data_IF_715857095374
#
_entry.id   IF_715857095374
#
_cell.length_a   1.000
_cell.length_b   1.000
_cell.length_c   1.000
_cell.angle_alpha   90.00
_cell.angle_beta   90.00
_cell.angle_gamma   90.00
#
_symmetry.space_group_name_H-M   'P 1'
#
loop_
_entity.id
_entity.type
_entity.pdbx_description
1 polymer ?
#
# COMPACT_ATOMS: atom_id res chain seq x y z
N UNK A 1 -52.88 -14.90 4.64
CA UNK A 1 -52.51 -15.30 5.70
C UNK A 1 -50.97 -15.25 5.73
N UNK A 2 -50.09 -14.34 6.40
CA UNK A 2 -48.77 -14.26 6.38
C UNK A 2 -47.79 -15.17 5.31
N UNK A 3 -46.69 -14.60 4.55
CA UNK A 3 -45.28 -13.81 4.59
C UNK A 3 -44.52 -14.44 6.13
N UNK A 4 -43.09 -14.63 5.39
CA UNK A 4 -42.07 -14.26 5.65
C UNK A 4 -40.91 -15.46 4.76
N UNK A 5 -40.52 -15.30 3.57
CA UNK A 5 -39.73 -15.35 3.16
C UNK A 5 -38.59 -14.81 3.83
N UNK A 6 -37.27 -14.34 4.44
CA UNK A 6 -36.69 -13.71 5.08
C UNK A 6 -35.64 -13.41 4.35
N UNK A 7 -35.94 -11.71 3.63
CA UNK A 7 -35.00 -10.91 3.36
C UNK A 7 -33.50 -10.71 4.50
N UNK A 8 -32.76 -11.50 4.01
CA UNK A 8 -31.66 -11.20 4.77
C UNK A 8 -30.60 -9.46 3.68
N UNK A 9 -31.39 -8.65 4.40
CA UNK A 9 -30.80 -7.29 4.02
C UNK A 9 -29.42 -7.29 4.13
N UNK A 10 -28.27 -7.99 3.67
CA UNK A 10 -26.96 -7.62 4.35
C UNK A 10 -26.60 -5.95 3.87
N UNK A 11 -26.63 -5.52 5.24
CA UNK A 11 -26.37 -4.06 5.20
C UNK A 11 -24.91 -3.68 5.36
N UNK A 12 -24.45 -3.31 4.15
CA UNK A 12 -23.12 -3.44 3.60
C UNK A 12 -22.48 -2.08 4.33
N UNK A 13 -21.73 -2.33 5.86
CA UNK A 13 -21.55 -1.01 6.00
C UNK A 13 -20.12 -0.49 5.36
N UNK A 14 -20.61 0.98 4.41
CA UNK A 14 -19.46 1.36 4.11
C UNK A 14 -19.10 2.51 4.79
N UNK A 15 -17.56 1.72 5.21
CA UNK A 15 -17.08 3.01 6.42
C UNK A 15 -16.41 3.87 5.26
N UNK A 16 -16.70 5.29 5.19
CA UNK A 16 -15.59 6.08 4.93
C UNK A 16 -14.37 6.47 5.38
N UNK A 17 -13.74 6.26 4.80
CA UNK A 17 -12.27 6.17 5.37
C UNK A 17 -11.73 7.79 4.80
N UNK A 18 -10.74 8.12 6.08
CA UNK A 18 -10.13 9.96 5.73
C UNK A 18 -9.48 9.65 4.76
N UNK A 19 -9.61 10.42 3.58
CA UNK A 19 -8.58 10.56 2.22
C UNK A 19 -7.62 11.49 2.30
N UNK A 20 -6.14 11.15 2.76
CA UNK A 20 -5.34 12.22 2.53
C UNK A 20 -4.55 12.29 1.44
N UNK A 21 -4.28 13.44 1.21
CA UNK A 21 -3.11 13.37 -0.08
C UNK A 21 -1.80 14.26 0.41
N UNK A 22 -0.92 13.11 0.25
CA UNK A 22 0.28 13.83 0.08
C UNK A 22 1.01 13.55 -1.34
N UNK A 23 0.80 14.68 -1.94
CA UNK A 23 1.42 14.89 -3.55
C UNK A 23 2.60 15.49 -3.45
N UNK A 24 3.78 13.95 -4.02
CA UNK A 24 5.13 14.34 -4.33
C UNK A 24 5.32 14.03 -5.31
N UNK A 25 5.19 15.77 -6.22
CA UNK A 25 4.98 15.96 -8.30
C UNK A 25 4.21 14.28 -8.96
N UNK A 26 3.27 14.92 -8.91
CA UNK A 26 2.33 14.62 -10.28
C UNK A 26 1.19 14.95 -10.26
N UNK A 27 0.21 14.37 -11.47
CA UNK A 27 -1.14 14.99 -11.19
C UNK A 27 -1.81 15.17 -9.65
N UNK A 28 -2.23 16.48 -9.53
CA UNK A 28 -3.01 16.58 -8.56
C UNK A 28 -4.01 15.33 -8.35
N UNK A 29 -4.33 14.27 -6.99
CA UNK A 29 -5.43 13.13 -7.10
C UNK A 29 -6.67 13.57 -6.92
N UNK A 30 -6.95 14.94 -5.98
CA UNK A 30 -8.54 15.78 -6.01
C UNK A 30 -8.93 16.00 -7.56
N UNK A 31 -8.11 16.23 -8.84
CA UNK A 31 -8.30 16.15 -9.75
C UNK A 31 -8.83 15.03 -10.65
N UNK A 32 -8.44 13.45 -10.07
CA UNK A 32 -8.59 12.36 -10.20
C UNK A 32 -9.74 11.47 -10.00
N UNK A 33 -9.63 11.57 -8.81
CA UNK A 33 -10.35 10.98 -7.87
C UNK A 33 -11.43 12.10 -6.91
N UNK A 34 -12.18 11.64 -6.75
CA UNK A 34 -13.68 12.41 -5.83
C UNK A 34 -13.69 11.31 -4.58
N UNK A 35 -14.04 10.45 -4.78
CA UNK A 35 -14.02 9.59 -3.13
C UNK A 35 -13.59 8.35 -3.31
N UNK A 36 -13.02 7.59 -2.16
CA UNK A 36 -12.88 6.22 -2.41
C UNK A 36 -13.26 5.35 -0.90
N UNK A 37 -14.19 4.51 -1.42
CA UNK A 37 -15.35 4.29 0.04
C UNK A 37 -14.59 2.67 0.19
N UNK A 38 -13.82 1.89 1.05
CA UNK A 38 -13.27 0.82 1.67
C UNK A 38 -14.78 0.05 2.17
N UNK A 39 -15.13 -1.34 1.73
CA UNK A 39 -15.92 -2.09 1.67
C UNK A 39 -15.37 -3.50 2.13
N UNK A 40 -15.87 -4.65 3.11
CA UNK A 40 -15.49 -5.76 2.88
C UNK A 40 -14.84 -6.72 2.20
N UNK A 41 -14.64 -6.29 0.81
CA UNK A 41 -14.48 -7.26 0.06
C UNK A 41 -14.27 -6.17 -1.81
N UNK A 42 -14.11 -4.85 -1.32
CA UNK A 42 -14.07 -4.15 -2.20
C UNK A 42 -13.61 -2.85 -2.11
N UNK A 43 -12.67 -2.36 -2.91
CA UNK A 43 -12.69 -1.01 -3.01
C UNK A 43 -13.33 0.08 -4.08
N UNK A 44 -14.21 1.46 -3.67
CA UNK A 44 -15.05 1.76 -4.65
C UNK A 44 -14.36 3.14 -4.80
N UNK A 45 -13.91 3.36 -6.35
CA UNK A 45 -13.72 4.45 -6.72
C UNK A 45 -14.93 5.38 -7.31
N UNK A 46 -14.63 6.81 -6.91
CA UNK A 46 -15.65 7.25 -7.72
C UNK A 46 -14.30 8.54 -8.39
N UNK A 47 -14.25 8.44 -10.07
CA UNK A 47 -13.26 9.33 -10.35
C UNK A 47 -14.38 10.94 -10.75
N UNK A 48 -13.63 12.19 -10.53
CA UNK A 48 -13.68 13.06 -10.94
C UNK A 48 -14.61 13.50 -11.90
N UNK A 49 -14.39 12.60 -13.19
CA UNK A 49 -15.43 12.27 -14.62
C UNK A 49 -16.95 11.55 -13.74
N UNK A 50 -17.21 11.53 -12.76
CA UNK A 50 -18.54 10.80 -12.48
C UNK A 50 -18.28 9.15 -12.78
N UNK A 51 -17.05 8.83 -13.41
CA UNK A 51 -16.83 6.61 -13.27
C UNK A 51 -17.07 6.03 -12.18
N UNK A 52 -16.87 5.66 -11.94
CA UNK A 52 -16.90 4.17 -11.01
C UNK A 52 -16.46 3.10 -11.35
N UNK A 53 -15.85 3.14 -10.10
CA UNK A 53 -14.52 1.12 -10.86
C UNK A 53 -15.12 0.89 -9.08
N UNK A 54 -15.33 -0.84 -9.25
CA UNK A 54 -15.09 -1.65 -8.29
C UNK A 54 -13.77 -2.55 -8.08
N UNK A 55 -12.95 -2.40 -6.90
CA UNK A 55 -12.18 -3.24 -7.33
C UNK A 55 -12.02 -4.41 -6.16
N UNK A 56 -12.02 -5.76 -6.34
CA UNK A 56 -11.89 -6.45 -5.86
C UNK A 56 -10.49 -6.65 -4.94
N UNK A 57 -10.91 -6.79 -3.14
CA UNK A 57 -10.15 -7.26 -2.66
C UNK A 57 -9.62 -8.50 -2.07
N UNK A 58 -9.06 -9.26 -2.22
CA UNK A 58 -9.09 -10.89 -2.25
C UNK A 58 -9.38 -11.66 -0.56
N UNK A 59 -8.52 -10.39 0.62
CA UNK A 59 -9.07 -10.81 1.65
C UNK A 59 -10.25 -9.98 2.37
N UNK A 60 -11.06 -10.46 3.36
CA UNK A 60 -12.11 -9.68 4.49
C UNK A 60 -11.08 -8.94 4.73
N UNK A 61 -11.44 -7.16 4.54
CA UNK A 61 -11.17 -6.31 5.23
C UNK A 61 -11.69 -6.42 6.92
N UNK A 62 -10.61 -7.35 7.55
CA UNK A 62 -11.51 -7.54 9.03
C UNK A 62 -11.60 -6.82 10.30
N UNK A 63 -10.69 -5.38 9.18
CA UNK A 63 -10.53 -4.31 10.46
C UNK A 63 -11.74 -3.00 10.08
N UNK A 64 -11.76 -2.61 10.55
CA UNK A 64 -12.84 -0.93 10.40
C UNK A 64 -11.76 -0.05 10.46
N UNK A 65 -10.71 0.26 10.81
CA UNK A 65 -9.72 1.34 10.86
C UNK A 65 -8.61 1.34 9.41
N UNK A 66 -9.29 1.40 8.49
CA UNK A 66 -8.45 1.83 7.06
C UNK A 66 -8.34 3.13 6.53
N UNK A 67 -7.14 3.80 6.42
CA UNK A 67 -7.02 4.83 5.73
C UNK A 67 -6.85 4.33 4.29
N UNK A 68 -7.12 5.52 3.27
CA UNK A 68 -6.46 6.11 1.78
C UNK A 68 -5.89 6.69 1.84
N UNK A 69 -4.61 6.91 1.17
CA UNK A 69 -3.87 7.73 0.62
C UNK A 69 -3.36 7.66 -1.17
N UNK A 70 -3.44 8.88 -1.64
CA UNK A 70 -2.94 8.41 -2.83
C UNK A 70 -1.21 9.36 -2.94
N UNK A 71 0.02 8.59 -3.74
CA UNK A 71 1.04 8.23 -3.89
C UNK A 71 1.21 8.04 -5.20
N UNK A 72 2.71 8.53 -6.42
CA UNK A 72 3.11 7.94 -7.32
C UNK A 72 4.24 7.16 -7.12
N UNK A 73 3.62 6.18 -6.46
CA UNK A 73 4.38 4.52 -6.20
C UNK A 73 5.48 3.98 -7.28
N UNK A 74 4.71 4.15 -8.91
CA UNK A 74 5.84 3.58 -9.69
C UNK A 74 6.58 4.91 -10.78
N UNK A 75 6.58 6.43 -10.21
CA UNK A 75 6.68 7.53 -10.41
C UNK A 75 6.70 7.48 -11.94
N UNK A 76 5.69 6.92 -12.71
CA UNK A 76 5.05 7.73 -13.89
C UNK A 76 4.21 8.70 -13.94
N UNK A 77 3.95 9.58 -13.32
CA UNK A 77 3.36 10.94 -13.20
C UNK A 77 2.40 10.89 -12.84
N UNK A 78 1.69 9.87 -12.35
CA UNK A 78 0.13 9.58 -12.20
C UNK A 78 -0.07 9.19 -10.93
N UNK A 79 -1.09 9.82 -9.76
CA UNK A 79 -1.42 9.45 -8.36
C UNK A 79 -1.63 7.74 -8.34
N UNK A 80 -1.29 6.49 -7.57
CA UNK A 80 -1.50 5.49 -7.30
C UNK A 80 -2.04 5.62 -6.22
N UNK A 81 -3.39 4.89 -5.47
CA UNK A 81 -4.20 4.62 -4.84
C UNK A 81 -3.72 3.45 -3.78
N UNK A 82 -2.95 3.79 -1.94
CA UNK A 82 -2.70 3.04 -1.29
C UNK A 82 -4.02 2.86 -0.53
N UNK A 83 -4.58 2.41 0.40
CA UNK A 83 -4.49 1.54 1.59
C UNK A 83 -4.30 0.83 2.37
N UNK A 84 -4.11 2.13 3.71
CA UNK A 84 -3.65 1.07 5.34
C UNK A 84 -3.87 0.85 5.76
N UNK A 85 -4.14 -0.64 6.11
CA UNK A 85 -4.66 -0.61 7.28
C UNK A 85 -4.15 -0.11 8.65
N UNK A 86 -4.97 0.16 9.54
CA UNK A 86 -4.17 1.26 10.90
C UNK A 86 -4.26 0.15 11.92
N UNK A 87 -4.01 -1.02 12.05
CA UNK A 87 -3.99 -1.78 13.07
C UNK A 87 -2.55 -2.03 13.64
N UNK A 88 -2.07 -1.72 14.89
CA UNK A 88 -0.81 -1.76 15.25
C UNK A 88 0.22 -1.75 14.29
N UNK A 89 1.21 -2.61 14.81
CA UNK A 89 2.34 -2.87 14.13
C UNK A 89 3.19 -3.03 12.99
N UNK A 90 2.12 -3.72 12.44
CA UNK A 90 2.39 -3.91 11.12
C UNK A 90 0.88 -3.88 9.86
N UNK A 91 1.44 -2.85 10.47
CA UNK A 91 0.39 -2.10 9.07
C UNK A 91 0.32 -2.48 7.59
N UNK A 92 -0.02 -2.85 7.73
CA UNK A 92 -0.34 -3.42 6.05
C UNK A 92 -0.74 -2.53 5.02
N UNK A 93 0.02 -2.10 4.16
CA UNK A 93 -0.49 -1.29 2.52
C UNK A 93 -0.74 -2.39 1.94
N UNK A 94 -1.74 -1.92 0.64
CA UNK A 94 -2.07 -2.66 -0.45
C UNK A 94 -2.13 -1.24 -1.17
N UNK A 95 -1.61 -1.68 -2.34
CA UNK A 95 -1.42 -0.67 -3.29
C UNK A 95 -2.10 -1.02 -4.93
N UNK A 96 -2.93 -0.38 -4.93
CA UNK A 96 -3.65 0.05 -6.79
C UNK A 96 -2.93 1.15 -8.01
N UNK A 97 -2.49 0.67 -8.76
CA UNK A 97 -1.54 1.58 -9.90
C UNK A 97 -2.94 2.02 -10.25
N UNK A 98 -3.02 3.19 -10.56
CA UNK A 98 -3.45 3.87 -11.59
C UNK A 98 -2.76 3.94 -13.16
N UNK A 99 -3.59 3.27 -14.17
CA UNK A 99 -3.15 3.33 -15.54
C UNK A 99 -4.05 3.98 -15.95
N UNK A 100 -3.23 5.24 -16.94
CA UNK A 100 -4.14 6.15 -17.30
C UNK A 100 -4.78 6.26 -18.87
N UNK A 101 -4.02 5.30 -19.61
CA UNK A 101 -4.73 4.85 -20.67
C UNK A 101 -6.09 3.81 -20.53
N UNK A 102 -6.32 3.23 -19.29
CA UNK A 102 -7.14 2.52 -19.30
C UNK A 102 -7.81 3.25 -18.22
N UNK A 103 -7.93 4.08 -17.73
CA UNK A 103 -8.15 4.92 -16.76
C UNK A 103 -8.66 4.30 -15.64
N UNK A 104 -8.48 3.29 -15.33
CA UNK A 104 -8.70 2.51 -14.23
C UNK A 104 -7.57 2.39 -13.14
N UNK A 105 -7.32 1.70 -12.00
CA UNK A 105 -7.02 1.28 -11.15
C UNK A 105 -6.81 -0.04 -10.98
N UNK A 106 -5.91 -1.24 -11.39
CA UNK A 106 -5.56 -2.40 -11.17
C UNK A 106 -4.74 -2.87 -9.84
N UNK A 107 -4.71 -3.81 -9.02
CA UNK A 107 -4.44 -4.42 -8.17
C UNK A 107 -3.35 -5.49 -8.66
N UNK A 108 -1.93 -4.53 -8.97
CA UNK A 108 -0.80 -5.08 -9.90
C UNK A 108 0.02 -6.86 -9.26
N UNK A 109 -0.05 -5.98 -7.62
CA UNK A 109 0.20 -7.57 -6.64
C UNK A 109 -0.11 -7.36 -5.29
N UNK A 110 -0.03 -8.17 -4.43
CA UNK A 110 -0.42 -8.10 -3.10
C UNK A 110 1.07 -7.37 -2.98
N UNK A 111 1.20 -6.54 -2.54
CA UNK A 111 2.34 -5.52 -2.36
C UNK A 111 2.36 -5.22 -1.00
N UNK A 112 2.03 -6.54 0.47
CA UNK A 112 1.63 -6.03 1.51
C UNK A 112 3.22 -5.52 2.18
N UNK A 113 3.03 -4.32 2.03
CA UNK A 113 4.61 -3.41 2.68
C UNK A 113 4.07 -3.22 4.35
N UNK A 114 4.65 -3.00 5.00
CA UNK A 114 4.75 -2.93 6.17
C UNK A 114 5.24 -0.93 6.44
N UNK A 115 4.62 -0.54 6.75
CA UNK A 115 5.18 1.26 7.38
C UNK A 115 5.46 1.94 5.68
N UNK A 116 4.65 1.87 4.79
CA UNK A 116 5.26 2.32 3.42
C UNK A 116 5.87 3.99 3.38
N UNK A 117 6.92 4.07 2.94
CA UNK A 117 7.50 5.29 3.19
C UNK A 117 7.93 5.51 1.42
N UNK A 118 8.08 6.93 1.09
CA UNK A 118 7.79 7.42 -0.50
C UNK A 118 8.92 7.72 -0.03
N UNK A 119 10.43 7.79 -0.95
CA UNK A 119 11.19 8.66 -1.20
C UNK A 119 11.65 9.30 -2.77
N UNK A 120 10.91 10.04 -2.84
CA UNK A 120 10.45 10.94 -4.17
C UNK A 120 12.03 11.30 -4.89
N UNK A 121 12.60 11.84 -3.97
CA UNK A 121 13.89 12.40 -4.46
C UNK A 121 14.69 10.72 -5.37
N UNK A 122 15.03 10.06 -5.13
CA UNK A 122 15.79 8.82 -5.00
C UNK A 122 14.46 7.57 -5.87
N UNK A 123 13.23 8.44 -6.09
CA UNK A 123 12.42 7.22 -6.82
C UNK A 123 12.37 5.46 -6.35
N UNK A 124 12.05 5.83 -4.88
CA UNK A 124 12.23 4.83 -4.32
C UNK A 124 10.91 4.84 -3.12
N UNK A 125 10.38 3.40 -2.98
CA UNK A 125 9.13 2.98 -2.01
C UNK A 125 9.94 1.80 -1.67
N UNK A 126 9.65 2.04 0.25
CA UNK A 126 10.47 1.35 1.12
C UNK A 126 9.40 0.83 2.13
N UNK A 127 9.35 -0.12 2.37
CA UNK A 127 8.70 -0.53 3.75
C UNK A 127 9.40 -1.47 4.61
N UNK A 128 9.00 -1.34 6.13
CA UNK A 128 9.80 -2.12 7.29
C UNK A 128 9.10 -2.55 8.13
N UNK A 129 9.39 -3.92 8.12
CA UNK A 129 8.81 -4.88 9.10
C UNK A 129 9.50 -5.70 10.12
N UNK A 130 9.46 -5.52 10.88
CA UNK A 130 10.01 -6.48 11.97
C UNK A 130 9.49 -7.56 12.20
N UNK A 131 10.20 -8.68 11.53
CA UNK A 131 9.92 -10.08 11.61
C UNK A 131 9.72 -10.57 12.74
N UNK A 132 10.94 -10.39 14.02
CA UNK A 132 10.81 -11.19 15.42
C UNK A 132 11.38 -9.94 16.30
N UNK A 133 11.71 -9.96 17.29
CA UNK A 133 12.39 -8.77 18.71
C UNK A 133 13.66 -8.49 17.88
N UNK A 134 14.30 -9.66 17.00
CA UNK A 134 15.59 -9.52 16.86
C UNK A 134 16.02 -8.95 15.09
N UNK A 135 15.02 -9.36 14.49
CA UNK A 135 14.68 -9.83 13.10
C UNK A 135 14.30 -8.57 11.84
N UNK A 136 14.60 -8.20 11.55
CA UNK A 136 13.75 -6.89 10.73
C UNK A 136 14.52 -7.27 9.32
N UNK A 137 13.56 -6.74 8.13
CA UNK A 137 13.31 -6.70 6.87
C UNK A 137 12.65 -5.65 6.29
N UNK A 138 13.30 -5.09 5.24
CA UNK A 138 13.36 -4.03 4.61
C UNK A 138 13.03 -4.39 2.97
N UNK A 139 11.80 -4.22 2.74
CA UNK A 139 11.48 -4.07 1.07
C UNK A 139 11.21 -2.91 0.04
N UNK A 140 12.18 -3.22 -0.85
CA UNK A 140 12.63 -1.82 -1.25
C UNK A 140 12.07 -2.16 -2.91
N UNK A 141 10.93 -1.33 -3.72
CA UNK A 141 10.64 -0.75 -4.65
C UNK A 141 11.05 -0.03 -5.48
N UNK A 142 11.93 -0.17 -6.62
CA UNK A 142 12.52 1.09 -7.10
C UNK A 142 11.08 1.18 -8.49
N UNK A 143 11.43 2.47 -8.85
CA UNK A 143 11.30 2.97 -10.34
C UNK A 143 10.74 1.86 -11.60
N UNK A 144 11.81 1.09 -11.41
CA UNK A 144 11.55 -0.17 -12.79
C UNK A 144 10.75 -1.54 -12.37
N UNK A 145 10.36 -1.02 -11.26
CA UNK A 145 9.30 -2.37 -10.59
C UNK A 145 10.61 -3.24 -10.03
N UNK A 146 11.73 -2.69 -9.38
CA UNK A 146 12.65 -4.32 -8.80
C UNK A 146 12.23 -4.15 -7.69
N UNK A 147 11.84 -5.14 -6.79
CA UNK A 147 11.77 -5.62 -5.48
C UNK A 147 13.34 -6.10 -4.84
N UNK A 148 12.96 -5.61 -4.03
CA UNK A 148 14.66 -6.17 -2.96
C UNK A 148 14.36 -6.28 -1.53
N UNK A 149 14.29 -7.42 -1.19
CA UNK A 149 14.16 -8.03 0.29
C UNK A 149 15.55 -7.94 1.02
N UNK A 150 15.72 -7.26 2.04
CA UNK A 150 16.97 -7.39 2.47
C UNK A 150 16.27 -7.26 4.36
N UNK A 151 17.00 -8.44 5.05
CA UNK A 151 16.85 -8.97 5.94
C UNK A 151 18.43 -8.79 7.28
N UNK A 152 17.69 -8.27 7.81
CA UNK A 152 19.04 -8.77 9.16
C UNK A 152 18.47 -8.82 10.52
N UNK A 153 19.30 -9.70 11.42
CA UNK A 153 19.32 -10.33 12.52
C UNK A 153 20.34 -9.58 13.40
N UNK A 154 19.88 -8.83 14.63
CA UNK A 154 20.39 -7.84 14.97
C UNK A 154 21.25 -8.81 16.23
N UNK A 155 20.50 -9.88 16.96
CA UNK A 155 21.43 -10.68 17.88
C UNK A 155 22.62 -11.70 16.64
N UNK A 156 22.69 -12.02 15.89
CA UNK A 156 23.56 -12.40 15.06
C UNK A 156 24.49 -11.66 14.57
N UNK A 157 24.20 -10.29 14.54
CA UNK A 157 24.80 -8.92 13.46
C UNK A 157 24.88 -9.44 12.44
N UNK A 158 24.11 -9.50 11.39
CA UNK A 158 24.04 -10.50 10.24
C UNK A 158 23.26 -10.26 9.60
N UNK A 159 22.84 -9.73 8.00
CA UNK A 159 21.93 -10.12 7.64
C UNK A 159 22.30 -10.08 5.85
N UNK A 160 21.01 -10.53 5.06
CA UNK A 160 21.04 -10.62 3.55
C UNK A 160 20.37 -9.91 2.82
N UNK A 161 21.33 -9.51 1.56
CA UNK A 161 20.23 -8.77 0.46
C UNK A 161 20.12 -9.98 -0.44
N UNK A 162 18.85 -10.19 -0.92
CA UNK A 162 18.30 -11.05 -2.24
C UNK A 162 19.01 -10.54 -3.48
N UNK A 163 19.43 -9.42 -3.68
CA UNK A 163 19.72 -8.67 -5.19
C UNK A 163 20.85 -9.43 -4.98
N UNK A 164 21.87 -9.50 -4.00
CA UNK A 164 23.73 -9.42 -4.43
C UNK A 164 23.79 -11.18 -3.58
N UNK A 165 23.40 -11.45 -3.13
CA UNK A 165 23.55 -12.86 -2.59
C UNK A 165 24.60 -12.94 -1.38
N UNK A 166 24.42 -11.07 -0.95
CA UNK A 166 26.16 -11.10 -0.28
C UNK A 166 25.65 -11.03 1.39
N UNK A 167 26.53 -11.15 1.84
CA UNK A 167 26.21 -11.06 3.53
C UNK A 167 26.26 -9.41 3.67
N UNK A 168 25.29 -9.04 4.48
CA UNK A 168 25.36 -7.47 4.67
C UNK A 168 25.50 -7.29 6.52
N UNK A 169 26.77 -6.20 6.56
CA UNK A 169 27.24 -5.54 8.06
C UNK A 169 26.01 -4.91 8.32
N UNK A 170 26.15 -4.67 9.38
CA UNK A 170 24.90 -3.81 10.37
C UNK A 170 24.87 -2.08 9.77
N UNK A 171 26.08 -1.39 9.29
CA UNK A 171 26.57 -0.49 8.92
C UNK A 171 25.64 -0.28 7.23
N UNK A 172 25.78 -1.70 6.64
CA UNK A 172 25.08 -1.43 5.23
C UNK A 172 23.71 -1.49 5.25
N UNK A 173 22.60 -2.44 6.42
CA UNK A 173 21.77 -2.35 7.15
C UNK A 173 21.04 -1.19 7.53
N UNK A 174 22.08 -0.03 8.52
CA UNK A 174 20.97 0.83 8.70
C UNK A 174 21.34 2.12 7.73
N UNK A 175 22.56 2.01 6.71
CA UNK A 175 22.70 2.93 5.62
C UNK A 175 21.30 3.03 5.09
N UNK A 176 21.05 1.88 4.49
CA UNK A 176 19.77 1.17 3.84
C UNK A 176 18.24 1.49 4.52
N UNK A 177 18.16 1.44 6.05
CA UNK A 177 17.25 2.19 6.50
C UNK A 177 16.70 3.28 7.05
N UNK A 178 18.05 4.19 6.86
CA UNK A 178 18.15 5.49 6.66
C UNK A 178 18.21 6.29 5.27
N UNK A 179 18.10 5.84 4.41
CA UNK A 179 17.66 5.79 2.53
C UNK A 179 16.38 5.26 2.54
N UNK A 180 15.44 4.65 3.68
CA UNK A 180 14.70 4.28 2.78
C UNK A 180 13.59 4.92 3.69
N UNK A 181 14.18 6.07 5.06
CA UNK A 181 13.15 6.39 5.87
C UNK A 181 13.24 8.26 5.82
N UNK A 182 14.68 8.78 4.90
CA UNK A 182 14.62 9.86 4.94
C UNK A 182 15.08 10.13 3.33
#
# INVERSE_FOLDING_TARGET
>A
MNQMKSLLTVLSLMLSASVWSETTAGENPVALVRSVEIGDHAVSVQFADGRMQSIPVPHEIESLDYSARFLDINFDGHPDLVIDDNLGANQLSEVFLYHPKARLFSQEADWKMNGLHLNPRRKLVCGLHRISNTQYEIQILTKNGSFQHVTFDYERNAGTSEMTQQSLSRDVFEALKQRCLN
#
